data_IF_044923675298
#
_entry.id   IF_044923675298
#
_cell.length_a   1.000
_cell.length_b   1.000
_cell.length_c   1.000
_cell.angle_alpha   90.00
_cell.angle_beta   90.00
_cell.angle_gamma   90.00
#
_symmetry.space_group_name_H-M   'P 1'
#
loop_
_entity.id
_entity.type
_entity.pdbx_description
1 polymer ?
#
# COMPACT_ATOMS: atom_id res chain seq x y z
N UNK A 1 -12.17 -5.88 8.52
CA UNK A 1 -12.01 -7.00 9.32
C UNK A 1 -10.51 -6.76 9.33
N UNK A 2 -9.85 -6.36 8.14
CA UNK A 2 -8.04 -6.36 8.61
C UNK A 2 -7.86 -5.18 10.14
N UNK A 3 -9.15 -4.20 10.17
CA UNK A 3 -8.31 -3.26 11.63
C UNK A 3 -9.25 -4.05 12.86
N UNK A 4 -9.67 -4.74 12.25
CA UNK A 4 -10.52 -5.39 14.01
C UNK A 4 -9.81 -6.90 14.27
N UNK A 5 -8.74 -7.13 13.44
CA UNK A 5 -7.62 -8.28 13.20
C UNK A 5 -6.43 -8.40 12.82
N UNK A 6 -5.39 -7.20 13.19
CA UNK A 6 -4.88 -6.75 11.88
C UNK A 6 -3.94 -8.63 11.98
N UNK A 7 -3.48 -8.42 11.15
CA UNK A 7 -1.83 -8.94 10.68
C UNK A 7 -0.72 -8.94 11.45
N UNK A 8 0.35 -9.96 11.16
CA UNK A 8 1.81 -9.88 12.45
C UNK A 8 2.79 -8.96 11.50
N UNK A 9 2.44 -8.35 10.62
CA UNK A 9 2.90 -7.02 10.06
C UNK A 9 2.16 -5.95 9.73
N UNK A 10 1.40 -5.81 10.70
CA UNK A 10 0.29 -4.02 11.17
C UNK A 10 1.83 -3.37 11.87
N UNK A 11 1.65 -2.21 11.41
CA UNK A 11 1.99 -1.19 12.89
C UNK A 11 0.91 -0.16 12.55
N UNK A 12 1.31 0.41 13.91
CA UNK A 12 0.25 1.52 14.20
C UNK A 12 1.18 2.94 14.62
N UNK A 13 1.33 3.51 13.62
CA UNK A 13 1.96 4.54 13.40
C UNK A 13 1.97 5.95 14.62
N UNK A 14 2.17 6.11 15.71
CA UNK A 14 1.70 6.48 16.70
C UNK A 14 2.02 8.33 16.37
N UNK A 15 0.39 8.47 16.71
CA UNK A 15 0.46 10.21 16.34
C UNK A 15 0.84 11.03 17.53
N UNK A 16 2.15 12.28 17.22
CA UNK A 16 2.31 12.53 18.30
C UNK A 16 1.43 13.06 19.58
N UNK A 17 2.06 13.56 20.94
CA UNK A 17 1.20 13.00 22.16
C UNK A 17 0.49 14.58 21.83
N UNK A 18 -1.41 14.40 22.07
CA UNK A 18 -2.29 14.81 21.96
C UNK A 18 -3.43 15.08 20.71
N UNK A 19 -2.51 14.63 19.92
CA UNK A 19 -3.49 13.97 18.19
C UNK A 19 -4.48 13.11 18.58
N UNK A 20 -5.64 13.20 17.66
CA UNK A 20 -6.71 12.11 17.65
C UNK A 20 -6.49 11.20 16.48
N UNK A 21 -5.27 11.33 15.39
CA UNK A 21 -5.82 10.70 14.43
C UNK A 21 -4.69 9.74 14.44
N UNK A 22 -5.30 8.11 13.69
CA UNK A 22 -5.00 7.41 13.66
C UNK A 22 -4.00 6.89 12.26
N UNK A 23 -2.57 6.19 12.37
CA UNK A 23 -2.39 5.78 11.10
C UNK A 23 -1.50 4.33 10.69
N UNK A 24 -2.76 3.23 10.86
CA UNK A 24 -2.52 2.06 10.74
C UNK A 24 -2.18 1.72 8.79
N UNK A 25 -1.21 0.66 9.06
CA UNK A 25 -1.01 -0.25 8.17
C UNK A 25 -0.64 -1.62 8.43
N UNK A 26 -0.92 -2.27 7.45
CA UNK A 26 -0.79 -3.68 7.71
C UNK A 26 -0.16 -4.38 6.00
N UNK A 27 0.58 -5.26 5.85
CA UNK A 27 1.08 -6.25 5.02
C UNK A 27 0.25 -7.59 4.55
N UNK A 28 0.85 -7.94 3.18
CA UNK A 28 0.44 -9.54 2.71
C UNK A 28 -1.08 -9.65 3.16
N UNK A 29 -1.40 -8.83 3.44
CA UNK A 29 -3.36 -9.12 3.00
C UNK A 29 -3.73 -10.14 2.28
N UNK A 30 -3.47 -10.04 0.69
CA UNK A 30 -3.88 -11.36 0.52
C UNK A 30 -3.61 -12.77 0.49
N UNK A 31 -2.53 -12.56 1.50
CA UNK A 31 -2.44 -14.60 2.36
C UNK A 31 -3.44 -14.98 3.80
N UNK A 32 -4.27 -13.53 3.97
CA UNK A 32 -5.18 -13.64 5.38
C UNK A 32 -6.48 -13.23 4.66
N UNK A 33 -6.74 -12.35 3.71
CA UNK A 33 -8.12 -11.87 3.32
C UNK A 33 -8.43 -12.54 2.19
N UNK A 34 -9.35 -13.17 1.78
CA UNK A 34 -9.87 -13.50 0.56
C UNK A 34 -10.07 -12.53 -0.23
N UNK A 35 -10.74 -11.32 -0.38
CA UNK A 35 -11.36 -10.31 -0.77
C UNK A 35 -9.94 -9.41 -1.09
N UNK A 36 -8.91 -9.36 -0.53
CA UNK A 36 -7.32 -8.96 -0.89
C UNK A 36 -6.85 -9.86 -2.19
N UNK A 37 -6.86 -11.36 -1.68
CA UNK A 37 -6.52 -12.41 -2.88
C UNK A 37 -7.16 -12.42 -4.21
N UNK A 38 -8.87 -12.14 -4.09
CA UNK A 38 -9.92 -11.65 -5.15
C UNK A 38 -9.34 -10.63 -5.87
N UNK A 39 -8.89 -9.62 -5.46
CA UNK A 39 -8.82 -8.54 -6.16
C UNK A 39 -7.47 -8.68 -6.70
N UNK A 40 -5.69 -9.21 -6.19
CA UNK A 40 -4.82 -9.64 -6.53
C UNK A 40 -4.71 -10.36 -7.56
N UNK A 41 -4.72 -11.29 -7.46
CA UNK A 41 -5.34 -12.82 -8.72
C UNK A 41 -6.11 -12.29 -9.90
N UNK A 42 -7.52 -11.94 -9.42
CA UNK A 42 -8.70 -11.26 -10.07
C UNK A 42 -9.06 -10.49 -10.71
N UNK A 43 -8.07 -9.10 -10.91
CA UNK A 43 -8.29 -8.01 -11.29
C UNK A 43 -7.31 -7.92 -12.51
N UNK A 44 -7.29 -6.79 -13.32
CA UNK A 44 -6.59 -6.54 -14.47
C UNK A 44 -5.04 -5.91 -13.89
N UNK A 45 -5.02 -5.90 -12.38
CA UNK A 45 -3.32 -5.01 -11.84
C UNK A 45 -2.43 -5.76 -12.32
N UNK A 46 -2.47 -6.90 -12.44
CA UNK A 46 -1.13 -7.69 -12.55
C UNK A 46 -0.74 -7.60 -14.37
N UNK A 47 -1.64 -7.45 -15.34
CA UNK A 47 -1.34 -7.59 -16.14
C UNK A 47 -1.06 -6.19 -16.69
N UNK A 48 -1.58 -5.03 -16.15
CA UNK A 48 -1.05 -3.54 -16.22
C UNK A 48 0.27 -3.78 -16.01
N UNK A 49 0.40 -4.05 -14.50
CA UNK A 49 2.30 -4.35 -13.97
C UNK A 49 2.82 -4.60 -15.03
N UNK A 50 2.69 -5.64 -15.45
CA UNK A 50 3.50 -6.62 -16.40
C UNK A 50 3.65 -5.55 -17.96
N UNK A 51 3.22 -5.00 -18.15
CA UNK A 51 3.17 -4.09 -19.69
C UNK A 51 3.86 -2.79 -19.12
N UNK A 52 3.78 -2.50 -17.64
CA UNK A 52 4.48 -1.18 -17.44
C UNK A 52 5.72 -1.75 -17.47
N UNK A 53 6.12 -2.68 -16.57
CA UNK A 53 7.75 -3.34 -17.05
C UNK A 53 8.31 -3.84 -17.87
N UNK A 54 7.77 -3.47 -19.03
CA UNK A 54 7.60 -4.22 -20.22
C UNK A 54 7.70 -6.04 -20.34
N UNK A 55 7.16 -6.77 -19.54
CA UNK A 55 7.40 -8.17 -19.03
C UNK A 55 6.04 -9.01 -19.42
N UNK A 56 6.47 -10.16 -20.25
CA UNK A 56 5.57 -10.97 -20.24
C UNK A 56 4.10 -11.11 -19.15
N UNK A 57 5.05 -11.51 -18.02
CA UNK A 57 4.40 -11.90 -16.79
C UNK A 57 4.73 -10.82 -15.42
N UNK A 58 3.79 -10.68 -14.61
CA UNK A 58 3.87 -9.63 -13.45
C UNK A 58 4.01 -10.90 -12.34
N UNK A 59 4.73 -10.78 -10.85
CA UNK A 59 4.53 -11.75 -9.72
C UNK A 59 4.58 -10.64 -8.63
N UNK A 60 3.00 -11.45 -7.99
CA UNK A 60 3.36 -10.31 -6.56
C UNK A 60 3.99 -10.24 -5.27
N UNK A 61 4.80 -8.88 -5.31
CA UNK A 61 5.43 -9.36 -4.20
C UNK A 61 5.05 -8.89 -2.45
N UNK A 62 4.00 -7.92 -2.54
CA UNK A 62 3.39 -7.69 -1.23
C UNK A 62 2.06 -7.33 -1.48
N UNK A 63 1.54 -7.08 -0.67
CA UNK A 63 0.44 -5.79 -0.81
C UNK A 63 0.43 -5.15 0.42
N UNK A 64 0.23 -3.45 0.59
CA UNK A 64 -0.60 -3.18 1.94
C UNK A 64 -1.14 -1.86 1.97
N UNK A 65 -1.93 -2.69 2.94
CA UNK A 65 -2.85 -1.72 3.62
C UNK A 65 -2.35 -0.21 4.24
N UNK A 66 -3.00 1.05 3.76
CA UNK A 66 -2.78 1.96 4.47
C UNK A 66 -3.71 2.83 5.06
N UNK A 67 -4.04 3.23 6.24
CA UNK A 67 -5.41 3.83 7.06
C UNK A 67 -5.19 5.04 7.45
N UNK A 68 -5.25 6.30 7.28
CA UNK A 68 -5.13 7.09 7.95
C UNK A 68 -6.06 7.98 8.15
N UNK A 69 -6.56 7.78 9.28
CA UNK A 69 -8.14 8.65 10.22
C UNK A 69 -7.98 10.22 10.16
N UNK A 70 -9.17 10.87 9.79
CA UNK A 70 -9.15 12.37 9.64
C UNK A 70 -8.38 12.59 11.15
N UNK A 71 -7.74 13.81 11.15
CA UNK A 71 -6.74 14.20 12.15
C UNK A 71 -5.82 13.79 12.53
N UNK A 72 -4.83 12.86 11.70
CA UNK A 72 -3.77 11.97 11.32
C UNK A 72 -2.59 13.16 10.78
N UNK A 73 -1.59 13.11 11.48
CA UNK A 73 -1.01 14.53 11.36
C UNK A 73 0.54 14.40 10.79
N UNK A 74 0.76 12.82 10.70
CA UNK A 74 2.25 12.19 10.61
C UNK A 74 1.84 12.16 8.72
N UNK A 75 3.06 13.13 8.28
CA UNK A 75 2.84 12.64 6.91
C UNK A 75 3.30 11.65 6.32
N UNK A 76 3.33 10.83 5.20
CA UNK A 76 4.24 9.95 4.76
C UNK A 76 5.66 10.47 4.26
N UNK A 77 6.67 10.70 4.30
CA UNK A 77 7.88 11.66 4.21
C UNK A 77 7.92 11.32 2.95
N UNK A 78 8.82 11.94 1.57
CA UNK A 78 9.25 11.88 0.11
C UNK A 78 10.61 10.69 0.48
N UNK A 79 9.89 9.66 0.00
CA UNK A 79 10.85 8.84 -0.38
C UNK A 79 11.11 7.72 -1.94
N UNK A 80 11.69 6.93 -2.60
CA UNK A 80 11.63 6.19 -3.44
C UNK A 80 11.73 4.84 -2.61
N UNK A 81 10.60 3.94 -3.03
CA UNK A 81 10.37 2.39 -2.57
C UNK A 81 11.35 1.59 -2.67
N UNK A 82 12.53 1.75 -3.55
CA UNK A 82 13.37 0.84 -4.33
C UNK A 82 14.26 0.67 -3.00
N UNK A 83 14.53 1.52 -2.06
CA UNK A 83 15.63 1.10 -1.00
C UNK A 83 14.68 0.14 0.44
N UNK A 84 13.92 0.33 0.35
CA UNK A 84 12.59 -0.86 1.13
C UNK A 84 12.88 -1.90 0.71
N UNK A 85 12.88 -2.42 -0.49
CA UNK A 85 12.55 -3.98 -1.00
C UNK A 85 13.97 -4.52 -1.04
N UNK A 86 13.37 -5.67 -0.45
CA UNK A 86 14.62 -7.00 -0.23
C UNK A 86 14.79 -7.70 -1.57
N UNK A 87 14.88 -6.99 -2.91
CA UNK A 87 15.10 -7.70 -4.14
C UNK A 87 15.62 -6.76 -5.17
N UNK A 88 16.13 -7.74 -6.29
CA UNK A 88 17.43 -7.01 -6.96
C UNK A 88 16.38 -6.72 -8.59
N UNK A 89 16.66 -5.85 -8.76
CA UNK A 89 16.34 -5.24 -10.19
C UNK A 89 15.66 -4.63 -10.58
N UNK A 90 15.34 -3.70 -11.74
CA UNK A 90 14.54 -2.62 -12.11
C UNK A 90 12.92 -2.81 -12.52
N UNK A 91 12.86 -3.63 -12.67
CA UNK A 91 11.60 -4.56 -13.30
C UNK A 91 10.41 -4.51 -11.91
N UNK A 92 10.46 -3.72 -11.38
CA UNK A 92 9.50 -3.02 -10.24
C UNK A 92 8.18 -2.35 -10.21
N UNK A 93 7.30 -2.24 -10.32
CA UNK A 93 5.89 -1.59 -10.06
C UNK A 93 5.26 -1.60 -9.07
N UNK A 94 5.10 -0.24 -8.10
CA UNK A 94 3.53 0.10 -7.16
C UNK A 94 2.33 0.58 -8.14
N UNK A 95 1.28 -0.45 -7.63
CA UNK A 95 -0.04 -0.64 -7.86
C UNK A 95 -0.93 0.64 -6.84
N UNK A 96 -1.45 1.90 -7.02
CA UNK A 96 -1.81 2.46 -5.76
C UNK A 96 -3.09 2.66 -6.06
N UNK A 97 -4.47 1.99 -5.24
CA UNK A 97 -5.43 1.90 -5.56
C UNK A 97 -5.95 2.95 -4.47
N UNK A 98 -6.60 3.53 -4.40
CA UNK A 98 -7.95 4.32 -3.54
C UNK A 98 -8.56 3.35 -3.20
N UNK A 99 -9.70 3.26 -1.61
CA UNK A 99 -9.93 2.11 -1.72
C UNK A 99 -11.67 3.32 -0.68
N UNK A 100 -11.22 4.31 -0.73
CA UNK A 100 -12.02 5.67 -0.63
C UNK A 100 -11.87 6.77 -1.20
N UNK A 101 -12.77 8.00 -0.80
CA UNK A 101 -12.37 9.20 -2.09
C UNK A 101 -11.17 10.03 -1.01
N UNK A 102 -10.43 10.48 -2.02
CA UNK A 102 -8.93 10.98 -2.46
C UNK A 102 -9.18 12.57 -2.74
N UNK A 103 -8.45 13.51 -2.16
CA UNK A 103 -8.02 14.35 -2.69
C UNK A 103 -6.89 15.14 -2.49
N UNK A 104 -6.45 16.09 -3.09
CA UNK A 104 -5.52 16.53 -3.58
C UNK A 104 -4.45 16.46 -2.03
N UNK A 105 -5.20 16.96 -0.69
CA UNK A 105 -3.79 16.59 0.45
C UNK A 105 -4.70 15.60 1.04
N UNK A 106 -4.80 14.67 1.00
CA UNK A 106 -4.62 13.02 1.26
C UNK A 106 -3.99 12.21 0.48
N UNK A 107 -4.04 12.29 -0.92
CA UNK A 107 -3.53 11.45 -1.89
C UNK A 107 -1.81 11.00 -2.26
N UNK A 108 -1.58 10.59 -3.14
CA UNK A 108 -0.65 10.21 -3.21
C UNK A 108 0.27 11.55 -4.27
N UNK A 109 1.53 11.38 -4.15
CA UNK A 109 2.37 13.14 -4.81
C UNK A 109 3.57 12.44 -5.50
N UNK A 110 4.11 12.69 -6.58
CA UNK A 110 5.12 12.41 -7.56
C UNK A 110 5.85 13.59 -7.57
N UNK A 111 7.33 13.18 -7.99
CA UNK A 111 8.28 14.25 -8.68
C UNK A 111 8.15 13.73 -9.67
N UNK A 112 8.22 14.56 -10.45
CA UNK A 112 8.61 14.64 -12.09
C UNK A 112 9.99 14.84 -12.64
#
# INVERSE_FOLDING_TARGET
RNLATPGPLCDEHADAQGRTGRFHDDQFLWTRHPEAANFVFGSHCGALAARAMGSERAHIFYDHLLVKEPGTTSPTPWHNDYSYWQIQGMDIVSVWLALDHVREENGVSYVR
#
